data_IF_156847003652
#
_entry.id   IF_156847003652
#
_cell.length_a   1.000
_cell.length_b   1.000
_cell.length_c   1.000
_cell.angle_alpha   90.00
_cell.angle_beta   90.00
_cell.angle_gamma   90.00
#
_symmetry.space_group_name_H-M   'P 1'
#
loop_
_entity.id
_entity.type
_entity.pdbx_description
1 polymer ?
#
# COMPACT_ATOMS: atom_id res chain seq x y z
N UNK A 1 10.45 -6.50 0.17
CA UNK A 1 10.61 -7.61 1.05
C UNK A 1 11.16 -9.04 0.10
N UNK A 2 9.89 -10.15 0.31
CA UNK A 2 10.27 -11.05 -0.30
C UNK A 2 10.63 -11.08 -2.40
N UNK A 3 9.99 -10.07 -2.96
CA UNK A 3 10.34 -10.13 -4.52
C UNK A 3 11.74 -9.76 -4.27
N UNK A 4 12.03 -8.72 -3.57
CA UNK A 4 13.52 -7.81 -3.42
C UNK A 4 14.50 -8.88 -3.31
N UNK A 5 14.30 -9.96 -1.89
CA UNK A 5 15.75 -10.47 -1.45
C UNK A 5 15.37 -12.06 -1.89
N UNK A 6 14.22 -12.51 -2.19
CA UNK A 6 14.02 -14.02 -2.43
C UNK A 6 14.02 -14.02 -4.09
N UNK A 7 13.22 -13.42 -4.79
CA UNK A 7 12.84 -13.56 -6.06
C UNK A 7 13.98 -12.35 -7.48
N UNK A 8 15.16 -11.71 -6.33
CA UNK A 8 15.97 -10.47 -7.28
C UNK A 8 15.05 -9.78 -7.88
N UNK A 9 13.43 -9.48 -7.67
CA UNK A 9 12.69 -8.72 -8.58
C UNK A 9 12.75 -7.66 -8.03
N UNK A 10 13.43 -5.98 -7.69
CA UNK A 10 13.64 -5.28 -7.36
C UNK A 10 12.52 -4.66 -8.39
N UNK A 11 12.10 -4.40 -9.32
CA UNK A 11 11.26 -3.50 -10.19
C UNK A 11 9.88 -3.75 -9.22
N UNK A 12 9.37 -5.16 -9.25
CA UNK A 12 8.16 -5.50 -8.94
C UNK A 12 7.87 -5.23 -6.96
N UNK A 13 9.23 -5.06 -6.35
CA UNK A 13 9.29 -4.38 -5.10
C UNK A 13 8.75 -3.45 -4.65
N UNK A 14 9.92 -2.40 -6.02
CA UNK A 14 9.30 -1.37 -5.91
C UNK A 14 7.83 -0.55 -6.12
N UNK A 15 7.58 -1.18 -7.16
CA UNK A 15 5.70 -1.06 -7.27
C UNK A 15 5.08 -1.49 -6.46
N UNK A 16 4.98 -2.15 -5.58
CA UNK A 16 4.19 -2.76 -4.45
C UNK A 16 4.75 -1.88 -3.17
N UNK A 17 5.94 -1.47 -3.07
CA UNK A 17 6.46 -0.58 -2.20
C UNK A 17 5.84 1.44 -2.23
N UNK A 18 6.04 1.50 -3.38
CA UNK A 18 5.76 2.91 -4.34
C UNK A 18 3.87 2.59 -3.92
N UNK A 19 3.29 1.76 -4.18
CA UNK A 19 1.80 1.65 -4.11
C UNK A 19 1.10 1.89 -2.99
N UNK A 20 2.11 1.32 -2.12
CA UNK A 20 1.31 1.30 -0.20
C UNK A 20 1.74 3.14 0.19
N UNK A 21 3.00 3.31 -0.17
CA UNK A 21 3.21 4.82 -0.19
C UNK A 21 2.61 5.77 -0.57
N UNK A 22 1.50 5.38 -2.02
CA UNK A 22 0.69 6.55 -2.53
C UNK A 22 -0.63 6.24 -1.83
N UNK A 23 -1.25 5.23 -1.61
CA UNK A 23 -2.20 4.90 -0.49
C UNK A 23 -2.27 5.90 0.64
N UNK A 24 -0.94 5.66 1.46
CA UNK A 24 -0.73 6.43 2.44
C UNK A 24 -1.01 7.94 2.29
N UNK A 25 0.01 8.32 1.34
CA UNK A 25 -0.10 9.52 0.44
C UNK A 25 -2.06 10.24 0.77
N UNK A 26 -2.55 9.75 0.24
CA UNK A 26 -4.19 9.82 -0.10
C UNK A 26 -4.40 10.29 1.09
N UNK A 27 -3.93 9.52 2.54
CA UNK A 27 -4.72 10.04 3.73
C UNK A 27 -5.03 8.27 4.22
N UNK A 28 -5.48 7.26 3.13
CA UNK A 28 -6.30 6.30 3.68
C UNK A 28 -5.26 5.47 5.20
N UNK A 29 -6.28 5.23 5.79
CA UNK A 29 -5.65 4.69 7.21
C UNK A 29 -6.66 3.46 7.87
N UNK A 30 -5.16 2.41 8.15
CA UNK A 30 -6.50 1.45 8.89
C UNK A 30 -6.15 1.58 10.73
N UNK A 31 -7.25 1.10 11.47
CA UNK A 31 -7.66 1.26 12.57
C UNK A 31 -6.28 1.36 13.45
N UNK A 32 -5.33 0.61 13.31
CA UNK A 32 -3.93 0.71 13.99
C UNK A 32 -3.21 2.05 13.93
N UNK A 33 -3.04 2.84 12.25
CA UNK A 33 -2.43 3.83 12.39
C UNK A 33 -2.80 4.53 12.12
N UNK A 34 -4.47 4.83 12.17
CA UNK A 34 -5.26 5.92 11.77
C UNK A 34 -5.07 6.80 13.25
N UNK A 35 -4.80 8.59 12.72
CA UNK A 35 -4.74 9.74 13.68
C UNK A 35 -6.44 10.01 14.08
N UNK A 36 -6.45 10.96 15.14
CA UNK A 36 -8.13 11.47 15.61
C UNK A 36 -8.69 12.11 14.22
N UNK A 37 -8.46 12.49 13.20
CA UNK A 37 -9.17 12.99 12.48
C UNK A 37 -8.64 12.07 11.13
N UNK A 38 -8.28 11.00 10.94
CA UNK A 38 -7.82 10.31 9.63
C UNK A 38 -9.37 9.61 9.46
N UNK A 39 -9.87 9.30 8.35
CA UNK A 39 -10.83 7.95 7.87
C UNK A 39 -10.13 6.96 7.91
N UNK A 40 -11.07 5.87 8.86
CA UNK A 40 -10.59 4.76 8.84
C UNK A 40 -10.67 3.30 8.28
N UNK A 41 -10.35 3.43 7.14
CA UNK A 41 -11.09 1.57 6.39
C UNK A 41 -10.22 0.63 6.34
N UNK A 42 -10.70 -0.44 6.13
CA UNK A 42 -10.61 -1.79 6.43
C UNK A 42 -9.87 -3.02 6.06
N UNK A 43 -9.42 -4.00 6.71
CA UNK A 43 -8.67 -4.77 5.38
C UNK A 43 -8.41 -4.87 4.24
N UNK A 44 -9.72 -5.34 4.00
CA UNK A 44 -10.13 -5.63 2.27
C UNK A 44 -10.10 -4.08 1.40
N UNK A 45 -10.48 -3.15 2.15
CA UNK A 45 -10.29 -2.08 1.28
C UNK A 45 -8.67 -1.36 1.45
N UNK A 46 -7.93 -1.81 2.12
CA UNK A 46 -6.77 -1.38 1.96
C UNK A 46 -6.08 -2.04 0.92
N UNK A 47 -6.13 -3.24 1.14
CA UNK A 47 -5.41 -4.11 -0.05
C UNK A 47 -6.51 -4.11 -1.27
N UNK A 48 -7.59 -3.56 -1.87
CA UNK A 48 -8.12 -2.94 -3.11
C UNK A 48 -7.56 -1.62 -3.39
N UNK A 49 -7.25 -0.74 -2.30
CA UNK A 49 -6.33 0.48 -3.07
C UNK A 49 -5.29 0.48 -3.21
N UNK A 50 -4.64 -0.73 -2.81
CA UNK A 50 -2.99 -0.94 -2.98
C UNK A 50 -3.16 -1.82 -4.24
N UNK A 51 -4.06 -2.51 -4.55
CA UNK A 51 -3.76 -3.19 -5.76
C UNK A 51 -4.06 -2.05 -7.33
N UNK A 52 -5.26 -1.92 -6.46
CA UNK A 52 -5.58 -0.45 -7.72
C UNK A 52 -4.21 0.45 -8.10
N UNK A 53 -3.59 0.96 -7.10
CA UNK A 53 -2.43 1.81 -7.34
C UNK A 53 -1.27 1.11 -8.01
N UNK A 54 -1.39 -0.60 -7.79
CA UNK A 54 -0.07 -1.30 -8.59
C UNK A 54 -1.10 -1.52 -9.80
N UNK A 55 -1.94 -1.37 -10.52
CA UNK A 55 -2.27 -2.00 -11.89
C UNK A 55 -2.78 -0.28 -12.91
N UNK A 56 -2.47 1.13 -11.73
CA UNK A 56 -2.53 2.50 -12.24
C UNK A 56 -1.39 3.03 -12.90
N UNK A 57 -0.17 2.41 -12.33
CA UNK A 57 1.36 2.61 -13.11
C UNK A 57 1.66 1.49 -13.41
#
# INVERSE_FOLDING_TARGET
>A
MMMRYTFEEEKVALAIEQAVESVLALGQRTQDIAGKKDEVIGTIEMGQLVLKEIESN
#
